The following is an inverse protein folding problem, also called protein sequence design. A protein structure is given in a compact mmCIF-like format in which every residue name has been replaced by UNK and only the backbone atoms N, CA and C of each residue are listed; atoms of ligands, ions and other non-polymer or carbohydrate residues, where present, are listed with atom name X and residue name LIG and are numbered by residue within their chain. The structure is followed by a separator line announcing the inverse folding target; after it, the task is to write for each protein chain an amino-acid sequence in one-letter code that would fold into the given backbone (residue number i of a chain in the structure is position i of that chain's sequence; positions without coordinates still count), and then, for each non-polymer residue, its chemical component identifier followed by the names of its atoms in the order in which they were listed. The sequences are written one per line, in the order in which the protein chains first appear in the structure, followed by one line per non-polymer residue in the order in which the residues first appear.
data_IF_625185211990
#
_entry.id   IF_625185211990
#
_cell.length_a   1.000
_cell.length_b   1.000
_cell.length_c   1.000
_cell.angle_alpha   90.00
_cell.angle_beta   90.00
_cell.angle_gamma   90.00
#
_symmetry.space_group_name_H-M   'P 1'
#
loop_
_entity.id
_entity.type
_entity.pdbx_description
1 polymer ?
#
# COMPACT_ATOMS: atom_id res chain seq x y z
N UNK A 1 57.36 -35.73 -20.57
CA UNK A 1 57.69 -34.48 -20.80
C UNK A 1 57.00 -33.30 -19.76
N UNK A 2 58.05 -32.67 -19.10
CA UNK A 2 57.60 -31.65 -17.60
C UNK A 2 56.80 -30.10 -18.73
N UNK A 3 55.37 -30.51 -18.18
CA UNK A 3 54.73 -29.56 -18.32
C UNK A 3 55.01 -27.84 -18.35
N UNK A 4 55.84 -27.42 -19.31
CA UNK A 4 56.26 -26.06 -18.97
C UNK A 4 55.08 -25.17 -18.50
N UNK A 5 55.36 -24.79 -17.31
CA UNK A 5 54.90 -23.51 -16.20
C UNK A 5 54.58 -22.85 -16.92
N UNK A 6 52.90 -22.25 -16.58
CA UNK A 6 52.26 -21.56 -17.85
C UNK A 6 53.07 -20.02 -17.30
N UNK A 7 52.71 -19.25 -18.31
CA UNK A 7 53.68 -17.78 -18.27
C UNK A 7 52.17 -16.81 -17.34
N UNK A 8 53.24 -16.39 -16.19
CA UNK A 8 52.52 -15.43 -14.98
C UNK A 8 51.30 -14.89 -15.21
N UNK A 9 51.06 -14.05 -16.44
CA UNK A 9 49.99 -13.90 -17.48
C UNK A 9 48.77 -14.29 -17.70
N UNK A 10 49.01 -16.05 -18.03
CA UNK A 10 48.36 -16.97 -18.09
C UNK A 10 47.45 -17.37 -16.42
N UNK A 11 48.13 -17.35 -15.34
CA UNK A 11 47.86 -17.24 -14.09
C UNK A 11 47.10 -17.05 -13.20
N UNK A 12 47.60 -15.30 -13.64
CA UNK A 12 47.45 -14.46 -12.45
C UNK A 12 47.44 -13.34 -12.80
N UNK A 13 45.98 -12.71 -12.79
CA UNK A 13 44.97 -11.54 -13.63
C UNK A 13 45.07 -11.07 -12.11
N UNK A 14 45.41 -8.97 -12.67
CA UNK A 14 45.67 -7.94 -11.55
C UNK A 14 44.42 -7.42 -12.07
N UNK A 15 43.72 -7.25 -10.37
CA UNK A 15 42.48 -6.12 -11.10
C UNK A 15 43.07 -4.66 -10.11
N UNK A 16 43.18 -3.60 -10.82
CA UNK A 16 43.58 -2.49 -10.24
C UNK A 16 42.52 -1.62 -9.27
N UNK A 17 41.40 -1.65 -9.65
CA UNK A 17 40.29 -1.48 -8.83
C UNK A 17 40.33 -1.72 -7.69
N UNK A 18 40.58 -3.13 -7.10
CA UNK A 18 40.71 -3.70 -6.14
C UNK A 18 42.05 -4.08 -5.31
N UNK A 19 42.98 -3.64 -6.27
CA UNK A 19 44.37 -3.67 -6.05
C UNK A 19 44.89 -5.42 -5.74
N UNK A 20 43.78 -6.56 -5.97
CA UNK A 20 44.21 -7.99 -5.84
C UNK A 20 44.62 -8.59 -6.48
N UNK A 21 45.31 -10.06 -6.58
CA UNK A 21 45.61 -10.80 -7.54
C UNK A 21 44.92 -11.65 -7.73
N UNK A 22 43.98 -12.23 -8.63
CA UNK A 22 43.56 -13.10 -8.49
C UNK A 22 44.25 -14.85 -9.20
N UNK A 23 44.07 -15.76 -9.12
CA UNK A 23 44.54 -17.17 -9.66
C UNK A 23 43.26 -17.34 -10.42
N UNK A 24 44.00 -17.07 -11.61
CA UNK A 24 42.61 -17.36 -12.64
C UNK A 24 41.93 -19.28 -12.77
N UNK A 25 43.55 -20.26 -11.87
CA UNK A 25 42.79 -21.43 -12.42
C UNK A 25 42.30 -21.42 -10.66
N UNK A 26 42.50 -21.22 -9.73
CA UNK A 26 41.70 -21.24 -8.28
C UNK A 26 40.94 -20.65 -8.06
N UNK A 27 40.49 -19.55 -9.41
CA UNK A 27 39.42 -18.47 -8.83
C UNK A 27 39.51 -17.56 -7.43
N UNK A 28 39.96 -17.38 -6.86
CA UNK A 28 40.32 -16.20 -5.75
C UNK A 28 41.37 -15.57 -5.69
N UNK A 29 41.32 -14.81 -5.07
CA UNK A 29 42.30 -13.56 -4.54
C UNK A 29 43.97 -14.28 -3.82
N UNK A 30 44.83 -14.10 -4.38
CA UNK A 30 45.89 -14.51 -3.31
C UNK A 30 46.35 -13.46 -2.44
N UNK A 31 46.99 -13.24 -1.34
CA UNK A 31 47.27 -12.36 -0.23
C UNK A 31 48.66 -12.58 -0.44
N UNK A 32 49.49 -10.80 -0.58
CA UNK A 32 50.56 -10.84 -1.01
C UNK A 32 51.77 -11.64 -0.20
N UNK A 33 51.27 -12.06 1.11
CA UNK A 33 52.58 -13.11 1.78
C UNK A 33 52.01 -14.65 1.47
N UNK A 34 51.04 -14.30 0.66
CA UNK A 34 50.56 -16.23 0.39
C UNK A 34 51.10 -16.87 -1.10
N UNK A 35 51.88 -15.58 -1.44
CA UNK A 35 52.08 -15.81 -3.39
C UNK A 35 52.70 -17.27 -3.31
N UNK A 36 54.16 -17.01 -3.22
CA UNK A 36 54.89 -17.89 -3.05
C UNK A 36 54.42 -18.88 -2.58
N UNK A 37 53.94 -19.02 -0.95
CA UNK A 37 53.44 -20.94 -0.96
C UNK A 37 52.04 -21.09 -1.81
N UNK A 38 51.16 -20.69 -2.09
CA UNK A 38 49.82 -20.85 -3.14
C UNK A 38 51.09 -21.44 -4.39
N UNK A 39 51.94 -20.78 -5.05
CA UNK A 39 52.59 -21.22 -6.47
C UNK A 39 53.37 -22.80 -6.34
N UNK A 40 53.68 -22.82 -5.22
CA UNK A 40 54.37 -24.40 -4.35
C UNK A 40 53.35 -25.09 -4.11
N UNK A 41 52.78 -24.78 -3.28
CA UNK A 41 51.59 -26.09 -3.19
C UNK A 41 50.28 -26.20 -3.92
N UNK A 42 49.80 -25.61 -4.62
CA UNK A 42 48.63 -25.39 -5.40
C UNK A 42 49.00 -25.81 -7.00
N UNK A 43 50.02 -25.00 -7.47
CA UNK A 43 50.23 -25.40 -9.14
C UNK A 43 51.74 -25.72 -8.70
N UNK A 44 52.41 -26.16 -7.99
CA UNK A 44 53.64 -26.78 -8.19
C UNK A 44 54.79 -26.87 -8.84
N UNK A 45 54.62 -25.26 -8.59
CA UNK A 45 55.73 -24.05 -9.31
C UNK A 45 56.72 -24.08 -8.19
N UNK A 46 58.14 -24.62 -8.27
CA UNK A 46 58.98 -24.61 -7.31
C UNK A 46 59.83 -23.50 -7.67
N UNK A 47 60.96 -23.91 -6.71
CA UNK A 47 61.55 -22.14 -6.66
C UNK A 47 62.56 -21.83 -7.64
N UNK A 48 63.28 -22.79 -8.71
CA UNK A 48 63.71 -22.30 -9.63
C UNK A 48 62.81 -21.67 -10.67
N UNK A 49 61.55 -21.80 -10.54
CA UNK A 49 60.92 -21.40 -12.15
C UNK A 49 59.82 -20.32 -11.72
N UNK A 50 59.89 -19.85 -10.18
CA UNK A 50 59.75 -18.43 -9.69
C UNK A 50 59.70 -17.13 -10.12
N UNK A 51 61.18 -16.91 -10.12
CA UNK A 51 61.82 -15.44 -10.67
C UNK A 51 60.39 -14.62 -11.40
N UNK A 52 59.99 -15.42 -13.07
CA UNK A 52 59.04 -14.85 -13.33
C UNK A 52 57.90 -14.36 -12.71
N UNK A 53 57.10 -14.97 -11.93
CA UNK A 53 55.92 -14.81 -11.04
C UNK A 53 55.89 -13.74 -9.89
N UNK A 54 57.35 -13.57 -9.61
CA UNK A 54 57.80 -13.16 -8.42
C UNK A 54 57.73 -11.52 -9.22
N UNK A 55 58.96 -11.78 -9.83
CA UNK A 55 58.94 -10.00 -11.32
C UNK A 55 57.29 -9.44 -11.31
N UNK A 56 56.75 -10.48 -11.55
CA UNK A 56 55.12 -9.94 -12.16
C UNK A 56 54.36 -9.01 -11.31
N UNK A 57 54.76 -9.93 -9.94
CA UNK A 57 53.77 -9.65 -8.79
C UNK A 57 54.34 -8.09 -8.22
N UNK A 58 55.53 -8.25 -8.29
CA UNK A 58 56.35 -7.18 -7.60
C UNK A 58 55.88 -5.35 -8.19
N UNK A 59 55.37 -5.82 -10.15
CA UNK A 59 54.53 -4.55 -10.32
C UNK A 59 53.75 -3.81 -9.87
N UNK A 60 53.00 -4.11 -8.93
CA UNK A 60 51.62 -4.39 -8.25
C UNK A 60 51.66 -3.86 -6.85
N UNK A 61 51.00 -2.71 -6.57
CA UNK A 61 51.12 -2.35 -5.15
C UNK A 61 49.68 -2.79 -4.75
N UNK A 62 49.76 -4.36 -3.81
CA UNK A 62 48.61 -5.23 -3.33
C UNK A 62 48.11 -5.03 -2.08
N UNK A 63 46.60 -5.12 -2.02
CA UNK A 63 46.35 -4.55 -0.75
C UNK A 63 45.82 -5.39 -0.15
N UNK A 64 46.02 -5.69 1.34
CA UNK A 64 45.68 -6.72 2.40
C UNK A 64 44.16 -7.13 2.84
N UNK A 65 43.82 -7.95 3.02
CA UNK A 65 42.32 -8.47 3.07
C UNK A 65 41.90 -7.36 4.08
N UNK A 66 41.52 -7.00 5.12
CA UNK A 66 41.14 -6.33 6.13
C UNK A 66 40.85 -5.01 5.64
N UNK A 67 41.37 -4.36 4.75
CA UNK A 67 41.27 -3.23 3.40
C UNK A 67 40.27 -3.23 2.38
N UNK A 68 40.23 -4.40 1.83
CA UNK A 68 39.23 -4.81 0.39
C UNK A 68 37.67 -4.74 1.23
N UNK A 69 37.97 -5.23 1.94
CA UNK A 69 36.44 -5.54 2.96
C UNK A 69 35.76 -3.42 3.06
N UNK A 70 35.94 -3.21 3.31
CA UNK A 70 36.05 -1.27 2.87
C UNK A 70 36.28 -0.74 1.82
N UNK A 71 36.65 -1.53 0.58
CA UNK A 71 36.46 -0.80 -0.73
C UNK A 71 35.01 -1.11 -1.37
N UNK A 72 34.82 0.08 -1.98
CA UNK A 72 33.35 -0.44 -2.79
C UNK A 72 33.81 -1.11 -4.00
N UNK A 73 32.91 -1.96 -4.34
CA UNK A 73 32.74 -2.67 -5.53
C UNK A 73 32.22 -2.13 -6.61
N UNK A 74 33.09 -1.47 -7.72
CA UNK A 74 32.47 -0.67 -8.85
C UNK A 74 32.15 -1.47 -10.30
N UNK A 75 32.56 -2.76 -10.38
CA UNK A 75 32.20 -3.73 -11.32
C UNK A 75 31.96 -5.28 -10.86
N UNK A 76 31.03 -5.22 -11.23
CA UNK A 76 30.19 -6.76 -10.82
C UNK A 76 29.95 -7.59 -12.22
N UNK A 77 30.25 -9.08 -12.23
CA UNK A 77 31.10 -9.76 -11.62
C UNK A 77 31.92 -9.05 -12.36
N UNK A 78 33.36 -9.89 -11.09
CA UNK A 78 34.51 -9.68 -11.00
C UNK A 78 35.36 -10.64 -11.97
N UNK A 79 35.87 -10.02 -13.09
CA UNK A 79 36.05 -11.58 -13.90
C UNK A 79 37.08 -12.60 -13.09
N UNK A 80 37.12 -13.66 -13.47
CA UNK A 80 38.00 -14.65 -12.98
C UNK A 80 37.85 -15.27 -11.53
N UNK A 81 36.19 -14.51 -10.90
CA UNK A 81 35.94 -15.54 -9.52
C UNK A 81 34.44 -15.98 -9.85
N UNK A 82 33.97 -16.42 -9.11
CA UNK A 82 32.84 -17.76 -9.14
C UNK A 82 32.06 -16.29 -8.36
N UNK A 83 30.65 -16.75 -9.17
CA UNK A 83 29.45 -16.16 -8.91
C UNK A 83 28.93 -17.10 -8.18
N UNK A 84 27.98 -17.14 -6.92
CA UNK A 84 27.23 -17.77 -5.83
C UNK A 84 25.94 -17.00 -6.22
N UNK A 85 24.84 -18.04 -5.97
CA UNK A 85 23.61 -17.76 -5.51
C UNK A 85 23.08 -17.28 -4.05
N UNK A 86 23.37 -16.16 -3.56
CA UNK A 86 23.15 -15.58 -2.15
C UNK A 86 21.76 -14.99 -1.90
N UNK A 87 21.88 -14.04 -0.79
CA UNK A 87 20.87 -13.65 -0.16
C UNK A 87 21.52 -12.41 0.33
N UNK A 88 20.79 -11.26 0.36
CA UNK A 88 20.74 -10.23 1.04
C UNK A 88 19.73 -9.43 1.77
N UNK A 89 20.36 -9.07 2.90
CA UNK A 89 19.62 -8.39 3.80
C UNK A 89 18.25 -7.07 3.35
N UNK A 90 17.54 -7.17 3.86
CA UNK A 90 16.68 -5.51 3.36
C UNK A 90 16.71 -4.58 4.82
N UNK A 91 16.90 -4.88 5.55
CA UNK A 91 16.74 -4.31 6.85
C UNK A 91 17.53 -2.76 6.62
N UNK A 92 17.12 -1.67 7.18
CA UNK A 92 17.30 -0.52 6.79
C UNK A 92 19.13 0.07 7.44
N UNK A 93 20.15 -0.13 7.06
CA UNK A 93 21.34 0.04 7.21
C UNK A 93 22.47 -1.25 7.43
N UNK A 94 21.84 -2.58 7.00
CA UNK A 94 22.39 -3.55 6.90
C UNK A 94 22.68 -3.95 5.54
N UNK A 95 23.81 -4.44 5.30
CA UNK A 95 24.75 -4.51 4.41
C UNK A 95 25.22 -6.19 4.20
N UNK A 96 24.42 -6.86 5.05
CA UNK A 96 24.58 -8.80 5.58
C UNK A 96 24.17 -9.02 4.09
N UNK A 97 25.14 -10.13 3.93
CA UNK A 97 24.97 -10.85 2.02
C UNK A 97 25.60 -12.49 3.40
N UNK A 98 25.02 -13.72 2.68
CA UNK A 98 25.15 -14.85 2.83
C UNK A 98 24.66 -15.79 2.05
N UNK A 99 25.33 -16.87 1.74
CA UNK A 99 24.70 -17.73 1.03
C UNK A 99 23.72 -18.72 1.30
N UNK A 100 22.47 -18.61 2.82
CA UNK A 100 21.76 -19.72 3.24
C UNK A 100 21.09 -19.03 4.11
N UNK A 101 19.47 -19.50 3.62
CA UNK A 101 18.69 -18.75 4.52
C UNK A 101 19.02 -18.68 6.19
N UNK A 102 19.43 -20.20 6.32
CA UNK A 102 19.55 -20.68 7.82
C UNK A 102 20.21 -19.65 8.63
N UNK A 103 21.26 -19.15 7.87
CA UNK A 103 22.39 -17.92 7.91
C UNK A 103 21.86 -16.87 8.16
N UNK A 104 20.86 -16.39 7.24
CA UNK A 104 19.90 -14.84 7.05
C UNK A 104 19.12 -15.04 8.19
N UNK A 105 18.57 -16.51 8.75
CA UNK A 105 17.30 -16.25 9.96
C UNK A 105 18.32 -15.95 11.01
N UNK A 106 19.45 -16.86 11.35
CA UNK A 106 19.94 -16.33 12.57
C UNK A 106 20.93 -14.81 12.95
N UNK A 107 21.46 -14.18 11.67
CA UNK A 107 21.63 -13.19 11.32
C UNK A 107 20.29 -11.84 11.57
N UNK A 108 19.26 -11.88 11.43
CA UNK A 108 18.03 -11.34 11.62
C UNK A 108 17.84 -11.40 13.36
N UNK A 109 17.45 -12.66 13.69
CA UNK A 109 17.67 -12.91 15.29
C UNK A 109 18.71 -12.05 16.18
N UNK A 110 20.22 -11.72 15.79
CA UNK A 110 21.36 -11.57 16.37
C UNK A 110 21.10 -9.96 16.41
N UNK A 111 20.80 -9.47 15.25
CA UNK A 111 21.41 -8.13 14.98
C UNK A 111 20.25 -7.30 14.33
N UNK A 112 18.96 -7.71 13.76
CA UNK A 112 17.68 -7.10 13.87
C UNK A 112 16.91 -7.37 15.56
N UNK A 113 17.19 -8.54 16.21
CA UNK A 113 16.13 -8.75 17.35
C UNK A 113 14.84 -9.73 17.04
N UNK A 114 14.73 -9.53 15.86
CA UNK A 114 13.58 -10.50 15.15
C UNK A 114 13.72 -12.04 14.26
N UNK A 115 12.82 -12.71 14.08
CA UNK A 115 12.83 -13.76 13.24
C UNK A 115 12.52 -13.03 11.95
N UNK A 116 13.67 -13.56 10.43
CA UNK A 116 13.22 -12.55 9.74
C UNK A 116 12.92 -13.80 8.42
N UNK A 117 11.76 -13.16 7.38
CA UNK A 117 11.21 -14.06 6.96
C UNK A 117 11.71 -13.63 4.97
N UNK A 118 11.94 -14.81 4.94
CA UNK A 118 12.02 -15.19 3.24
C UNK A 118 11.19 -14.44 2.21
N UNK A 119 12.13 -13.47 1.08
CA UNK A 119 11.25 -12.60 -0.01
C UNK A 119 10.75 -11.12 0.88
N UNK A 120 10.75 -10.87 2.04
CA UNK A 120 10.48 -9.69 3.21
C UNK A 120 11.40 -9.31 3.44
N UNK A 121 12.52 -9.81 4.18
CA UNK A 121 13.80 -9.13 4.93
C UNK A 121 14.82 -9.62 4.31
N UNK A 122 15.05 -10.46 3.17
CA UNK A 122 16.05 -10.48 2.22
C UNK A 122 15.72 -10.93 0.64
N UNK A 123 16.67 -10.89 -0.10
CA UNK A 123 16.41 -10.93 -1.42
C UNK A 123 17.87 -11.53 -1.94
N UNK A 124 17.37 -12.90 -2.79
CA UNK A 124 18.28 -13.30 -3.99
C UNK A 124 19.15 -12.41 -4.18
N UNK A 125 20.38 -12.77 -3.98
CA UNK A 125 21.61 -11.53 -4.77
C UNK A 125 22.80 -12.48 -5.08
N UNK A 126 23.25 -12.18 -6.43
CA UNK A 126 24.46 -12.49 -6.74
C UNK A 126 25.51 -12.47 -6.19
N UNK A 127 26.28 -13.42 -5.65
CA UNK A 127 27.76 -13.07 -4.61
C UNK A 127 28.93 -13.61 -5.44
N UNK A 128 30.01 -12.33 -5.03
CA UNK A 128 31.18 -13.20 -5.25
C UNK A 128 32.17 -12.71 -3.68
N UNK A 129 33.49 -13.36 -3.75
CA UNK A 129 34.41 -13.63 -2.49
C UNK A 129 35.92 -13.11 -3.14
N UNK A 130 36.55 -12.16 -2.81
CA UNK A 130 38.17 -12.45 -2.73
C UNK A 130 38.68 -13.25 -2.37
N UNK A 131 38.42 -13.94 -1.06
CA UNK A 131 39.31 -14.66 -0.47
C UNK A 131 38.28 -16.04 0.19
N UNK A 132 38.75 -17.18 0.48
CA UNK A 132 37.77 -18.13 0.87
C UNK A 132 38.36 -18.44 2.57
N UNK A 133 37.70 -19.24 3.25
CA UNK A 133 37.96 -19.73 4.81
C UNK A 133 37.50 -18.73 5.41
N UNK A 134 38.44 -18.62 6.94
CA UNK A 134 38.12 -17.42 7.87
C UNK A 134 38.38 -15.58 7.16
N UNK A 135 38.82 -16.07 5.70
CA UNK A 135 38.68 -14.20 5.28
C UNK A 135 37.79 -13.92 4.29
N UNK A 136 36.60 -14.90 4.04
CA UNK A 136 35.54 -14.99 3.31
C UNK A 136 34.62 -13.82 3.76
N UNK A 137 34.31 -12.79 2.83
CA UNK A 137 33.46 -11.83 2.88
C UNK A 137 32.86 -11.58 1.33
N UNK A 138 31.10 -11.84 1.40
CA UNK A 138 30.44 -11.17 0.22
C UNK A 138 30.52 -10.07 -0.52
N UNK A 139 30.27 -9.64 -1.66
CA UNK A 139 30.28 -8.67 -2.18
C UNK A 139 29.03 -9.06 -3.10
N UNK A 140 28.33 -7.94 -3.70
CA UNK A 140 26.94 -8.57 -4.60
C UNK A 140 27.39 -7.06 -5.76
N UNK A 141 26.78 -6.93 -6.87
CA UNK A 141 26.38 -5.55 -7.80
C UNK A 141 25.91 -4.30 -6.43
N UNK A 142 25.71 -3.11 -6.84
CA UNK A 142 25.52 -1.58 -6.58
C UNK A 142 24.23 -2.04 -6.94
N UNK A 143 23.84 -2.14 -8.25
CA UNK A 143 22.52 -2.35 -8.62
C UNK A 143 21.87 -3.24 -8.02
N UNK A 144 21.07 -2.69 -7.27
CA UNK A 144 19.37 -3.26 -6.19
C UNK A 144 19.06 -3.91 -7.72
N UNK A 145 18.90 -5.44 -7.69
CA UNK A 145 18.55 -5.88 -8.98
C UNK A 145 17.39 -5.34 -9.48
N UNK A 146 17.44 -4.76 -10.66
CA UNK A 146 15.68 -4.60 -10.89
C UNK A 146 15.48 -5.45 -11.81
N UNK A 147 14.42 -6.06 -11.20
CA UNK A 147 13.83 -7.52 -11.89
C UNK A 147 13.40 -6.47 -12.55
N UNK A 148 13.55 -6.74 -14.00
CA UNK A 148 12.55 -6.37 -15.16
C UNK A 148 11.13 -6.82 -15.28
N UNK A 149 10.26 -5.39 -14.34
CA UNK A 149 9.45 -4.97 -14.54
C UNK A 149 9.58 -4.00 -15.82
N UNK A 150 9.59 -3.66 -16.83
CA UNK A 150 9.75 -1.99 -17.48
C UNK A 150 9.20 -0.95 -16.12
N UNK A 151 10.38 -0.20 -16.17
CA UNK A 151 10.35 1.02 -15.03
C UNK A 151 9.44 2.12 -16.12
N UNK A 152 8.11 2.04 -15.84
CA UNK A 152 7.71 3.35 -15.96
C UNK A 152 7.70 4.43 -14.87
N UNK A 153 7.94 5.57 -15.46
CA UNK A 153 8.83 6.22 -14.46
C UNK A 153 8.25 6.42 -13.24
N UNK A 154 9.14 6.72 -12.12
CA UNK A 154 8.26 6.79 -10.66
C UNK A 154 8.72 8.36 -10.95
N UNK A 155 7.51 9.03 -10.50
CA UNK A 155 7.82 10.31 -10.66
C UNK A 155 9.02 10.41 -9.33
N UNK A 156 9.70 11.76 -9.29
CA UNK A 156 10.58 12.45 -8.54
C UNK A 156 9.52 13.25 -7.95
N UNK A 157 9.31 12.78 -6.76
CA UNK A 157 8.07 13.77 -6.36
C UNK A 157 9.05 15.43 -5.52
N UNK A 158 8.22 16.45 -6.21
CA UNK A 158 7.88 17.59 -6.01
C UNK A 158 8.59 17.77 -4.36
N UNK A 159 9.02 19.31 -4.42
CA UNK A 159 9.06 19.36 -2.73
C UNK A 159 7.39 19.42 -1.93
N UNK A 160 6.61 20.11 -3.10
CA UNK A 160 5.54 19.88 -2.20
C UNK A 160 4.60 18.60 -1.70
N UNK A 161 5.26 17.67 -2.62
CA UNK A 161 4.64 15.77 -2.67
C UNK A 161 4.99 15.54 -1.15
N UNK A 162 6.33 15.94 -1.59
CA UNK A 162 7.45 15.18 -0.06
C UNK A 162 7.05 15.54 1.29
N UNK A 163 6.23 16.88 1.25
CA UNK A 163 5.83 17.36 2.48
C UNK A 163 4.57 16.78 2.73
N UNK A 164 3.75 16.57 1.88
CA UNK A 164 2.07 16.22 1.88
C UNK A 164 2.59 14.68 2.48
N UNK A 165 3.55 13.71 2.06
CA UNK A 165 4.05 12.36 2.22
C UNK A 165 4.38 12.33 3.54
N UNK A 166 5.18 13.31 4.15
CA UNK A 166 5.63 13.52 5.56
C UNK A 166 4.00 13.73 6.45
N UNK A 167 3.40 14.56 5.93
CA UNK A 167 2.26 15.11 6.89
C UNK A 167 1.00 13.91 6.67
N UNK A 168 1.28 13.19 5.76
CA UNK A 168 0.95 11.28 6.11
C UNK A 168 1.07 10.93 6.90
N UNK A 169 2.67 10.57 7.21
CA UNK A 169 3.05 9.86 7.76
C UNK A 169 3.51 10.23 9.62
N UNK A 170 3.31 11.74 9.70
CA UNK A 170 3.10 12.09 11.19
C UNK A 170 1.87 12.30 11.48
N UNK A 171 1.01 12.95 10.75
CA UNK A 171 -0.48 13.34 11.23
C UNK A 171 -1.30 12.89 10.35
N UNK A 172 -1.75 12.20 9.67
CA UNK A 172 -2.70 11.91 8.44
C UNK A 172 -2.94 10.57 9.04
N UNK A 173 -2.06 9.85 8.73
CA UNK A 173 -2.05 8.18 9.40
C UNK A 173 -2.69 8.11 10.83
N UNK A 174 -2.70 8.96 12.02
CA UNK A 174 -3.30 9.06 13.05
C UNK A 174 -4.70 9.32 13.10
N UNK A 175 -5.02 9.64 12.38
CA UNK A 175 -6.54 10.16 12.17
C UNK A 175 -7.33 9.25 11.89
N UNK A 176 -6.74 8.36 11.22
CA UNK A 176 -7.96 7.05 10.23
C UNK A 176 -7.80 5.99 10.97
N UNK A 177 -9.16 5.15 10.85
CA UNK A 177 -9.39 4.65 11.93
C UNK A 177 -8.72 3.90 12.40
N UNK A 178 -8.69 3.85 14.43
CA UNK A 178 -7.06 3.82 14.62
C UNK A 178 -6.43 2.30 15.59
N UNK A 179 -7.15 1.63 14.72
CA UNK A 179 -6.99 -0.17 15.32
C UNK A 179 -5.82 -0.18 14.32
N UNK A 180 -5.29 0.15 13.91
CA UNK A 180 -4.03 -0.01 12.49
C UNK A 180 -2.81 0.87 12.18
N UNK A 181 -2.81 2.15 12.97
CA UNK A 181 -1.89 3.35 13.05
C UNK A 181 -0.78 2.60 12.42
N UNK A 182 -0.09 1.56 12.74
CA UNK A 182 1.45 1.24 12.05
C UNK A 182 0.97 1.12 10.47
N UNK A 183 -0.14 0.47 10.04
CA UNK A 183 -0.31 0.19 9.05
C UNK A 183 -0.52 1.35 8.48
N UNK A 184 -0.94 2.53 8.59
CA UNK A 184 -1.17 3.43 8.00
C UNK A 184 0.45 4.42 7.60
N UNK A 185 0.82 3.86 8.79
CA UNK A 185 2.08 5.05 9.07
C UNK A 185 3.43 4.21 8.45
N UNK A 186 3.55 2.92 8.26
CA UNK A 186 4.50 2.18 7.39
C UNK A 186 4.13 1.28 6.54
N UNK A 187 3.24 0.27 6.59
CA UNK A 187 2.97 -0.47 5.39
C UNK A 187 2.08 0.00 4.20
N UNK A 188 1.73 1.06 4.40
CA UNK A 188 0.54 1.78 3.17
C UNK A 188 1.58 2.43 2.46
N UNK A 189 2.29 3.72 3.09
CA UNK A 189 3.30 4.53 2.49
C UNK A 189 4.94 3.24 1.85
N UNK A 190 5.01 2.07 2.19
CA UNK A 190 6.40 1.47 1.76
C UNK A 190 5.09 0.63 0.35
N UNK A 191 3.99 0.29 0.21
CA UNK A 191 3.28 -0.06 -0.65
C UNK A 191 3.16 0.99 -1.54
N UNK A 192 2.90 2.24 -1.53
CA UNK A 192 2.82 3.21 -2.22
C UNK A 192 3.94 3.89 -3.61
N UNK A 193 4.97 3.35 -2.56
CA UNK A 193 6.26 3.31 -3.52
C UNK A 193 6.58 2.80 -4.55
N UNK A 194 5.77 1.42 -4.21
CA UNK A 194 5.79 0.61 -5.82
C UNK A 194 4.24 1.13 -6.65
N UNK A 195 3.52 1.81 -6.24
CA UNK A 195 1.81 1.88 -6.40
C UNK A 195 1.59 3.19 -6.84
N UNK A 196 2.09 3.75 -8.08
CA UNK A 196 1.75 4.98 -7.79
C UNK A 196 0.35 5.68 -7.90
N UNK A 197 -0.67 4.89 -7.96
CA UNK A 197 -2.40 5.22 -8.00
C UNK A 197 -2.10 5.66 -6.20
N UNK A 198 -2.06 4.69 -5.61
CA UNK A 198 -1.92 4.51 -4.04
C UNK A 198 -0.95 5.67 -3.45
N UNK A 199 0.23 6.32 -4.20
CA UNK A 199 1.09 7.20 -3.57
C UNK A 199 0.24 8.56 -3.46
N UNK A 200 -0.35 8.59 -4.64
CA UNK A 200 -1.23 9.77 -5.59
C UNK A 200 -2.44 9.77 -4.43
N UNK A 201 -2.82 8.97 -3.57
CA UNK A 201 -4.16 8.49 -3.06
C UNK A 201 -3.85 9.46 -1.32
N UNK A 202 -2.12 8.84 -0.95
CA UNK A 202 -2.04 9.50 0.36
C UNK A 202 -1.56 10.96 0.02
N UNK A 203 -1.06 11.29 -0.78
CA UNK A 203 -0.89 12.63 -0.97
C UNK A 203 -2.36 13.57 -1.46
N UNK A 204 -3.45 13.05 -1.77
CA UNK A 204 -4.16 13.41 -2.27
C UNK A 204 -5.46 13.52 -0.49
N UNK A 205 -5.39 12.34 0.12
CA UNK A 205 -5.86 12.92 1.21
C UNK A 205 -5.15 13.46 2.18
N UNK A 206 -3.19 13.82 2.61
CA UNK A 206 -2.89 14.32 3.15
C UNK A 206 -3.32 15.76 3.48
N UNK A 207 -3.61 16.39 1.58
CA UNK A 207 -4.01 17.75 1.03
C UNK A 207 -5.15 18.13 1.31
N UNK A 208 -6.35 16.98 1.57
CA UNK A 208 -7.73 16.82 2.15
C UNK A 208 -7.70 17.69 3.41
N UNK A 209 -6.72 16.90 4.82
CA UNK A 209 -6.75 17.15 5.62
C UNK A 209 -6.17 18.12 5.98
N UNK A 210 -5.18 18.51 5.12
CA UNK A 210 -4.37 20.10 5.70
C UNK A 210 -5.76 21.24 5.18
N UNK A 211 -6.65 21.21 4.01
CA UNK A 211 -7.73 22.03 4.06
C UNK A 211 -8.63 21.57 4.92
N UNK A 212 -8.95 21.09 5.49
CA UNK A 212 -9.72 21.09 6.58
C UNK A 212 -9.08 21.94 7.82
N UNK A 213 -8.06 22.00 7.93
CA UNK A 213 -6.95 22.67 8.77
C UNK A 213 -7.11 24.08 8.68
N UNK A 214 -6.70 24.36 7.26
CA UNK A 214 -6.70 25.65 6.58
C UNK A 214 -7.57 25.82 6.14
N UNK A 215 -9.20 26.47 6.25
CA UNK A 215 -9.91 26.28 5.12
C UNK A 215 -9.72 27.74 4.03
N UNK A 216 -8.88 28.40 4.77
CA UNK A 216 -8.93 29.69 3.81
C UNK A 216 -7.75 29.95 2.60
N UNK A 217 -7.21 28.44 2.74
CA UNK A 217 -5.98 27.80 1.65
C UNK A 217 -6.29 26.95 0.57
N UNK A 218 -7.02 27.89 -0.14
CA UNK A 218 -7.95 26.67 -1.27
C UNK A 218 -6.83 26.10 -1.99
N UNK A 219 -5.48 26.19 -2.20
CA UNK A 219 -4.33 25.92 -2.35
C UNK A 219 -4.29 24.36 -2.15
N UNK A 220 -4.57 23.67 -1.09
CA UNK A 220 -5.11 22.61 -0.16
C UNK A 220 -6.17 21.55 -0.97
N UNK A 221 -7.00 22.26 -1.27
CA UNK A 221 -7.84 21.54 -2.13
C UNK A 221 -8.19 21.22 -3.13
N UNK A 222 -7.59 21.97 -4.00
CA UNK A 222 -7.30 22.14 -5.38
C UNK A 222 -6.14 20.96 -5.51
N UNK A 223 -5.15 20.74 -4.81
CA UNK A 223 -3.53 19.88 -4.73
C UNK A 223 -4.90 18.20 -4.52
N UNK A 224 -5.19 18.76 -3.42
CA UNK A 224 -6.85 17.81 -3.01
C UNK A 224 -7.13 16.95 -4.72
N UNK A 225 -7.42 17.31 -5.05
CA UNK A 225 -8.53 17.16 -6.54
C UNK A 225 -7.39 16.45 -7.08
N UNK A 226 -6.13 17.43 -7.66
CA UNK A 226 -5.54 17.12 -8.71
C UNK A 226 -4.91 15.45 -8.15
N UNK A 227 -4.61 15.34 -7.29
CA UNK A 227 -4.14 13.82 -6.72
C UNK A 227 -5.10 12.91 -6.92
N UNK A 228 -6.46 13.25 -6.15
CA UNK A 228 -7.44 12.24 -6.48
C UNK A 228 -7.65 11.97 -8.08
N UNK A 229 -7.58 12.82 -8.86
CA UNK A 229 -7.48 12.33 -10.12
C UNK A 229 -6.92 11.76 -10.82
N UNK A 230 -5.51 12.07 -10.78
CA UNK A 230 -4.52 11.44 -11.11
C UNK A 230 -4.58 9.60 -10.42
N UNK A 231 -4.50 9.51 -9.16
CA UNK A 231 -5.01 8.46 -8.33
C UNK A 231 -5.97 7.62 -9.13
N UNK A 232 -7.25 8.30 -9.27
CA UNK A 232 -7.88 7.58 -10.15
C UNK A 232 -8.20 6.94 -11.45
N UNK A 233 -7.11 7.64 -12.06
CA UNK A 233 -6.76 7.63 -13.67
C UNK A 233 -5.98 6.22 -13.58
N UNK A 234 -4.59 6.03 -12.79
CA UNK A 234 -4.18 5.31 -12.24
C UNK A 234 -4.57 3.87 -11.75
N UNK A 235 -5.64 3.84 -10.95
CA UNK A 235 -6.03 2.96 -10.38
C UNK A 235 -7.52 2.41 -10.99
N UNK A 236 -7.84 3.14 -11.95
CA UNK A 236 -8.73 2.61 -13.61
C UNK A 236 -7.48 1.13 -14.13
N UNK A 237 -6.48 1.56 -14.65
CA UNK A 237 -5.71 0.81 -15.03
C UNK A 237 -5.27 -0.29 -14.18
N UNK A 238 -4.73 0.08 -12.63
CA UNK A 238 -4.47 -1.51 -12.30
C UNK A 238 -5.38 -2.16 -11.95
N UNK A 239 -6.79 -1.69 -11.77
CA UNK A 239 -7.80 -2.74 -11.61
C UNK A 239 -8.12 -3.79 -12.84
N UNK A 240 -7.92 -3.37 -13.73
CA UNK A 240 -7.87 -4.19 -15.43
C UNK A 240 -6.83 -5.48 -14.94
N UNK A 241 -5.77 -5.34 -14.21
CA UNK A 241 -4.84 -6.07 -13.71
C UNK A 241 -4.56 -6.65 -12.65
N UNK A 242 -5.73 -7.25 -12.06
CA UNK A 242 -5.31 -7.35 -10.42
C UNK A 242 -4.10 -8.82 -10.20
N UNK A 243 -3.58 -8.54 -9.30
CA UNK A 243 -2.42 -9.62 -9.67
C UNK A 243 -2.25 -9.76 -7.64
N UNK A 244 -0.97 -10.61 -7.30
CA UNK A 244 -0.70 -10.96 -5.79
C UNK A 244 -0.04 -9.70 -5.53
N UNK A 245 0.72 -9.21 -6.76
CA UNK A 245 1.90 -8.03 -6.43
C UNK A 245 0.81 -6.57 -6.36
N UNK A 246 -0.03 -6.53 -6.87
CA UNK A 246 -0.72 -5.23 -6.51
C UNK A 246 -1.87 -5.65 -5.51
N UNK A 247 -2.75 -6.42 -5.29
CA UNK A 247 -4.28 -6.63 -4.71
C UNK A 247 -3.98 -6.16 -3.01
N UNK A 248 -2.83 -5.60 -2.27
CA UNK A 248 -2.99 -4.67 -1.10
C UNK A 248 -2.63 -3.26 -1.69
N UNK A 249 -2.22 -3.11 -2.82
CA UNK A 249 -2.77 -1.68 -2.88
C UNK A 249 -3.91 -0.99 -3.60
N UNK A 250 -4.80 -1.89 -3.73
CA UNK A 250 -5.55 -1.66 -4.36
C UNK A 250 -6.58 -1.84 -3.30
N UNK A 251 -6.49 -2.70 -2.15
CA UNK A 251 -7.19 -2.99 -0.72
C UNK A 251 -7.18 -1.47 0.31
N UNK A 252 -6.11 -0.99 0.19
CA UNK A 252 -5.56 0.22 0.54
C UNK A 252 -5.97 1.67 0.54
N UNK A 253 -5.84 1.67 -1.52
CA UNK A 253 -6.60 2.71 -1.82
C UNK A 253 -8.15 2.83 -1.97
N UNK A 254 -8.68 1.38 -1.57
CA UNK A 254 -10.61 1.42 -1.66
C UNK A 254 -10.83 2.01 -0.23
N UNK A 255 -10.13 1.93 1.02
CA UNK A 255 -10.17 2.86 2.17
C UNK A 255 -9.66 3.97 1.97
N UNK A 256 -8.65 4.95 1.51
CA UNK A 256 -8.58 6.05 1.39
C UNK A 256 -8.74 6.49 0.59
N UNK A 257 -10.27 5.71 -0.75
CA UNK A 257 -11.45 6.69 -1.46
C UNK A 257 -12.33 6.44 -0.62
N UNK A 258 -12.57 6.19 0.26
CA UNK A 258 -13.71 6.34 1.34
C UNK A 258 -13.64 7.41 2.02
N UNK A 259 -12.60 7.57 2.42
CA UNK A 259 -12.42 8.78 3.60
C UNK A 259 -12.17 10.19 2.18
N UNK A 260 -11.50 10.29 1.46
CA UNK A 260 -11.81 11.21 0.48
C UNK A 260 -12.93 11.63 -0.45
N UNK A 261 -14.05 11.06 -0.42
CA UNK A 261 -15.61 10.99 -0.67
C UNK A 261 -15.83 11.67 0.16
N UNK A 262 -16.03 11.50 1.96
CA UNK A 262 -16.58 11.87 2.81
C UNK A 262 -15.88 13.41 2.92
N UNK A 263 -14.66 12.93 2.94
CA UNK A 263 -13.69 14.69 3.01
C UNK A 263 -14.08 15.35 2.05
N UNK A 264 -14.59 15.19 0.93
CA UNK A 264 -14.48 15.94 -0.01
C UNK A 264 -15.98 16.72 -0.26
N UNK A 265 -17.14 15.61 -0.03
CA UNK A 265 -18.23 16.37 -0.44
C UNK A 265 -18.22 16.57 0.94
N UNK A 266 -18.03 17.23 2.14
CA UNK A 266 -18.02 18.17 2.77
C UNK A 266 -17.67 19.26 2.70
N UNK A 267 -16.36 19.73 1.87
CA UNK A 267 -16.09 20.55 0.84
C UNK A 267 -16.82 21.28 0.19
N UNK A 268 -17.79 20.59 -0.61
CA UNK A 268 -18.17 20.97 -1.92
C UNK A 268 -19.80 21.55 -1.50
N UNK A 269 -20.27 21.11 -0.08
CA UNK A 269 -21.57 21.13 0.10
C UNK A 269 -22.68 19.89 -0.73
N UNK A 270 -22.41 18.96 -1.75
CA UNK A 270 -23.60 18.53 -2.26
C UNK A 270 -24.24 16.84 -1.46
N UNK A 271 -25.10 16.20 -2.15
CA UNK A 271 -25.49 15.03 -1.77
C UNK A 271 -24.74 13.88 -1.78
N UNK A 272 -24.15 13.11 -1.23
CA UNK A 272 -23.95 11.99 -0.68
C UNK A 272 -24.62 10.94 -1.74
N UNK A 273 -23.89 9.69 -2.62
CA UNK A 273 -24.46 9.10 -3.57
C UNK A 273 -24.54 9.78 -4.81
N UNK A 274 -24.83 11.11 -5.44
CA UNK A 274 -25.68 11.22 -6.21
C UNK A 274 -24.74 11.94 -7.44
N UNK A 275 -23.45 12.32 -6.91
CA UNK A 275 -22.19 12.70 -8.00
C UNK A 275 -21.98 11.60 -8.87
N UNK A 276 -22.43 11.89 -10.26
CA UNK A 276 -21.28 11.18 -11.47
C UNK A 276 -20.19 11.99 -11.56
N UNK A 277 -19.66 11.01 -12.05
CA UNK A 277 -18.34 11.48 -13.20
C UNK A 277 -19.08 11.67 -14.19
N UNK A 278 -19.13 12.86 -15.12
CA UNK A 278 -19.31 12.69 -16.29
C UNK A 278 -18.88 12.31 -17.80
N UNK A 279 -17.85 10.89 -17.21
CA UNK A 279 -17.73 9.58 -18.25
C UNK A 279 -18.05 8.28 -17.61
N UNK A 280 -19.03 8.16 -16.90
CA UNK A 280 -19.60 6.93 -16.50
C UNK A 280 -21.14 6.81 -17.28
N UNK A 281 -21.23 5.70 -17.69
CA UNK A 281 -22.99 5.37 -18.49
C UNK A 281 -23.74 5.00 -17.27
N UNK A 282 -23.60 4.65 -16.93
CA UNK A 282 -24.53 3.96 -15.71
C UNK A 282 -24.78 5.07 -14.08
N UNK A 283 -24.08 6.49 -14.57
CA UNK A 283 -25.32 7.18 -13.41
C UNK A 283 -24.31 7.37 -12.32
N UNK A 284 -24.17 6.16 -11.68
CA UNK A 284 -22.94 5.41 -9.97
C UNK A 284 -21.99 6.75 -10.18
N UNK A 285 -22.33 7.21 -8.45
CA UNK A 285 -20.78 7.69 -7.68
C UNK A 285 -20.04 7.15 -8.24
N UNK A 286 -18.93 7.93 -8.37
CA UNK A 286 -17.33 6.78 -9.46
C UNK A 286 -16.83 6.15 -7.74
N UNK A 287 -17.00 6.93 -6.79
CA UNK A 287 -16.04 6.25 -5.88
C UNK A 287 -16.95 4.56 -4.93
N UNK A 288 -18.20 5.20 -5.49
CA UNK A 288 -19.23 4.15 -5.28
C UNK A 288 -19.41 2.95 -5.92
N UNK A 289 -18.87 3.20 -7.24
CA UNK A 289 -18.89 2.07 -8.31
C UNK A 289 -17.80 1.16 -7.82
N UNK A 290 -16.40 1.92 -7.58
CA UNK A 290 -15.47 1.55 -7.56
C UNK A 290 -15.40 0.64 -5.94
N UNK A 291 -16.42 0.59 -5.32
CA UNK A 291 -16.19 -0.04 -4.02
C UNK A 291 -17.27 -1.20 -3.62
N UNK A 292 -18.21 -0.68 -4.82
CA UNK A 292 -18.99 -2.20 -5.46
C UNK A 292 -18.12 -3.17 -5.71
N UNK A 293 -17.12 -2.76 -6.76
CA UNK A 293 -16.50 -3.67 -7.96
C UNK A 293 -15.41 -4.25 -7.57
N UNK A 294 -14.48 -3.31 -6.61
CA UNK A 294 -13.22 -2.88 -6.10
C UNK A 294 -13.19 -4.11 -5.17
N UNK A 295 -14.30 -4.42 -4.14
CA UNK A 295 -14.30 -5.81 -2.98
C UNK A 295 -14.33 -6.85 -3.69
N UNK A 296 -15.18 -6.99 -4.39
CA UNK A 296 -15.47 -8.32 -5.42
C UNK A 296 -13.96 -8.67 -6.05
N UNK A 297 -13.02 -7.90 -6.70
CA UNK A 297 -11.82 -7.91 -7.53
C UNK A 297 -10.95 -8.55 -6.57
N UNK A 298 -10.98 -7.87 -5.18
CA UNK A 298 -9.87 -8.27 -4.08
C UNK A 298 -10.17 -9.67 -3.22
N UNK A 299 -11.63 -10.04 -3.65
CA UNK A 299 -11.86 -11.11 -2.58
C UNK A 299 -11.24 -12.35 -3.00
N UNK A 300 -10.65 -12.65 -4.02
CA UNK A 300 -9.80 -13.65 -5.49
C UNK A 300 -8.41 -13.78 -4.29
N UNK A 301 -8.25 -12.46 -3.93
CA UNK A 301 -6.88 -12.27 -2.88
C UNK A 301 -6.97 -12.18 -1.75
N UNK A 302 -7.95 -12.25 -1.09
CA UNK A 302 -8.18 -12.43 0.30
C UNK A 302 -7.64 -12.94 1.11
N UNK A 303 -7.24 -13.96 0.92
CA UNK A 303 -6.13 -14.96 1.64
C UNK A 303 -4.85 -14.18 1.50
N UNK A 304 -3.78 -14.05 0.87
CA UNK A 304 -3.05 -13.51 0.18
C UNK A 304 -2.94 -11.92 1.18
N UNK A 305 -3.96 -11.05 1.26
CA UNK A 305 -3.59 -9.75 1.94
C UNK A 305 -4.18 -9.95 3.30
N UNK A 306 -4.43 -10.61 3.94
CA UNK A 306 -4.98 -11.73 5.70
C UNK A 306 -3.99 -11.91 5.71
N UNK A 307 -2.90 -12.41 5.15
CA UNK A 307 -1.49 -12.81 5.39
C UNK A 307 -0.12 -12.02 5.40
N UNK A 308 -0.21 -10.48 4.78
CA UNK A 308 0.42 -9.28 4.17
C UNK A 308 0.58 -8.15 5.24
N UNK A 309 0.95 -7.61 5.55
CA UNK A 309 0.97 -6.12 6.14
C UNK A 309 -0.37 -5.67 6.46
N UNK A 310 -1.59 -5.86 5.52
CA UNK A 310 -2.52 -4.64 5.48
C UNK A 310 -3.94 -6.30 6.13
N UNK A 311 -3.41 -7.19 6.55
CA UNK A 311 -4.29 -8.59 7.19
C UNK A 311 -5.06 -8.39 7.76
N UNK A 312 -4.75 -7.26 8.89
CA UNK A 312 -5.65 -6.80 9.73
C UNK A 312 -6.76 -5.59 9.46
N UNK A 313 -6.49 -5.44 8.15
CA UNK A 313 -7.64 -4.63 7.72
C UNK A 313 -8.56 -5.22 6.72
N UNK A 314 -8.26 -6.26 6.45
CA UNK A 314 -8.77 -7.20 5.26
C UNK A 314 -9.86 -8.12 6.48
N UNK A 315 -9.53 -8.13 7.76
CA UNK A 315 -10.65 -8.32 8.34
C UNK A 315 -11.53 -7.38 8.89
N UNK A 316 -11.93 -6.43 8.84
CA UNK A 316 -12.78 -5.79 9.06
C UNK A 316 -13.46 -5.74 7.34
N UNK A 317 -13.02 -6.24 6.43
CA UNK A 317 -13.92 -6.70 5.15
C UNK A 317 -14.79 -8.16 5.28
N UNK A 318 -14.39 -8.79 6.36
CA UNK A 318 -15.42 -10.25 6.87
C UNK A 318 -16.89 -9.60 7.25
N UNK A 319 -17.60 -10.26 6.79
CA UNK A 319 -19.15 -10.01 7.47
C UNK A 319 -19.04 -10.62 9.50
N UNK A 320 -18.64 -9.24 9.77
CA UNK A 320 -19.11 -9.57 11.55
C UNK A 320 -19.72 -10.74 11.28
N UNK A 321 -19.21 -12.11 12.34
CA UNK A 321 -20.15 -12.77 13.21
C UNK A 321 -20.95 -12.54 14.22
N UNK A 322 -21.54 -11.40 13.97
CA UNK A 322 -22.70 -11.05 15.29
C UNK A 322 -23.95 -11.37 14.69
N UNK A 323 -24.35 -11.57 15.66
CA UNK A 323 -25.90 -12.08 15.17
C UNK A 323 -26.90 -10.70 15.36
N UNK A 324 -27.09 -10.53 14.21
CA UNK A 324 -27.83 -9.13 14.49
C UNK A 324 -29.31 -9.21 14.63
N UNK A 325 -29.81 -8.29 15.40
CA UNK A 325 -31.14 -8.33 15.95
C UNK A 325 -32.04 -8.10 14.78
N UNK A 326 -33.06 -8.73 14.62
CA UNK A 326 -33.70 -8.92 13.66
C UNK A 326 -35.14 -8.43 14.14
N UNK A 327 -34.98 -8.08 15.56
CA UNK A 327 -36.20 -7.21 15.83
C UNK A 327 -35.94 -5.80 15.39
N UNK A 328 -34.66 -4.90 16.08
CA UNK A 328 -34.31 -3.92 15.50
C UNK A 328 -34.34 -3.48 14.24
N UNK A 329 -33.87 -4.96 13.68
CA UNK A 329 -33.92 -4.50 12.03
C UNK A 329 -35.24 -4.29 11.31
N UNK A 330 -36.33 -4.47 11.92
CA UNK A 330 -37.62 -4.61 11.83
C UNK A 330 -38.34 -3.17 12.47
N UNK A 331 -37.82 -2.95 13.26
CA UNK A 331 -38.47 -1.27 13.96
C UNK A 331 -37.99 -0.29 12.61
N UNK A 332 -36.80 -0.29 12.65
CA UNK A 332 -36.42 0.79 11.73
C UNK A 332 -36.99 0.50 10.22
N UNK A 333 -37.02 -0.46 10.08
CA UNK A 333 -37.90 -0.95 8.30
C UNK A 333 -39.35 -0.40 8.23
N UNK A 334 -40.29 -1.00 9.34
CA UNK A 334 -41.16 -0.28 9.71
C UNK A 334 -41.42 0.87 9.60
N UNK A 335 -40.65 1.78 10.24
CA UNK A 335 -40.67 3.27 10.49
C UNK A 335 -40.35 3.99 8.81
N UNK A 336 -39.31 2.74 7.90
CA UNK A 336 -38.87 3.49 6.68
C UNK A 336 -40.14 3.41 5.90
N UNK A 337 -40.77 2.15 6.02
CA UNK A 337 -42.12 1.73 5.27
C UNK A 337 -43.54 2.33 5.67
N UNK A 338 -43.82 3.03 6.48
CA UNK A 338 -44.63 3.66 7.33
C UNK A 338 -44.10 4.87 6.02
N UNK A 339 -43.24 6.01 5.32
CA UNK A 339 -42.95 6.81 4.80
C UNK A 339 -42.91 6.77 3.71
N UNK A 340 -43.04 5.60 3.10
CA UNK A 340 -43.53 5.28 1.97
C UNK A 340 -44.99 5.05 1.67
N UNK A 341 -45.32 4.54 2.74
CA UNK A 341 -46.96 4.07 2.88
C UNK A 341 -47.72 5.50 2.37
N UNK A 342 -47.09 6.27 3.52
CA UNK A 342 -47.72 8.42 3.09
C UNK A 342 -47.34 9.25 2.00
N UNK A 343 -46.76 8.22 1.48
CA UNK A 343 -46.58 9.05 -0.52
C UNK A 343 -47.13 7.56 -1.86
N UNK A 344 -47.85 6.73 -0.94
CA UNK A 344 -47.85 5.01 -2.11
C UNK A 344 -48.58 5.99 -3.03
N UNK A 345 -49.69 7.04 -3.16
CA UNK A 345 -49.99 7.19 -4.94
C UNK A 345 -49.05 8.43 -5.55
N UNK A 346 -47.87 8.74 -4.85
CA UNK A 346 -46.87 9.17 -5.61
C UNK A 346 -46.04 8.60 -6.47
N UNK A 347 -45.84 7.18 -6.25
CA UNK A 347 -45.38 6.12 -6.45
C UNK A 347 -45.36 5.29 -7.35
N UNK A 348 -44.86 4.83 -8.65
CA UNK A 348 -45.08 3.47 -9.33
C UNK A 348 -44.50 2.31 -8.29
N UNK A 349 -45.32 1.44 -9.22
CA UNK A 349 -44.91 0.04 -8.51
C UNK A 349 -43.97 -0.28 -8.28
N UNK A 350 -42.85 0.03 -9.45
CA UNK A 350 -41.28 -0.31 -9.45
C UNK A 350 -40.48 0.82 -8.57
N UNK A 351 -40.99 2.09 -8.07
CA UNK A 351 -40.24 2.70 -7.35
C UNK A 351 -40.62 2.32 -6.39
N UNK A 352 -41.87 1.68 -5.62
CA UNK A 352 -42.66 1.10 -4.49
C UNK A 352 -41.43 0.03 -4.19
N UNK A 353 -40.69 -0.30 -4.78
CA UNK A 353 -40.15 -2.05 -4.44
C UNK A 353 -38.88 -1.57 -4.25
N UNK A 354 -38.52 -0.65 -5.38
CA UNK A 354 -36.87 -0.45 -4.91
C UNK A 354 -36.72 0.35 -3.69
N UNK A 355 -37.89 1.35 -3.11
CA UNK A 355 -37.82 1.92 -1.90
C UNK A 355 -37.93 0.96 -0.71
N UNK A 356 -38.61 0.10 -0.72
CA UNK A 356 -38.91 -1.03 0.06
C UNK A 356 -37.78 -2.23 0.06
N UNK A 357 -36.81 -2.06 -1.11
CA UNK A 357 -35.69 -2.85 -0.77
C UNK A 357 -34.45 -2.12 0.17
N UNK A 358 -34.63 -1.09 -0.07
CA UNK A 358 -33.74 -0.09 0.20
C UNK A 358 -33.76 0.37 1.58
N UNK A 359 -35.42 0.25 1.97
CA UNK A 359 -36.00 0.59 3.73
C UNK A 359 -34.87 -0.71 4.19
N UNK A 360 -35.21 -2.06 3.69
CA UNK A 360 -34.77 -3.35 4.56
C UNK A 360 -33.42 -3.29 4.66
N UNK A 361 -32.52 -2.97 3.69
CA UNK A 361 -30.84 -2.78 3.73
C UNK A 361 -30.62 -1.69 4.89
N UNK A 362 -31.12 -0.37 4.71
CA UNK A 362 -31.03 0.35 5.77
C UNK A 362 -31.01 -0.27 7.25
N UNK A 363 -32.19 -0.74 7.65
CA UNK A 363 -32.81 -1.33 8.57
C UNK A 363 -31.83 -2.04 8.87
N UNK A 364 -31.36 -3.15 8.15
CA UNK A 364 -30.45 -3.95 8.61
C UNK A 364 -28.91 -3.43 8.59
N UNK A 365 -28.70 -2.47 7.91
CA UNK A 365 -27.12 -1.42 8.71
C UNK A 365 -27.59 -1.16 9.87
N UNK A 366 -28.80 -0.46 10.57
CA UNK A 366 -28.86 -0.15 11.90
C UNK A 366 -28.82 -1.18 12.93
N UNK A 367 -29.62 -2.26 12.85
CA UNK A 367 -28.85 -3.52 13.46
C UNK A 367 -27.51 -3.70 13.70
N UNK A 368 -26.73 -4.04 12.26
CA UNK A 368 -25.68 -4.20 12.22
C UNK A 368 -24.81 -3.14 12.99
N UNK A 369 -25.13 -1.97 13.33
CA UNK A 369 -24.45 -0.68 13.89
C UNK A 369 -24.55 -1.09 15.24
N UNK A 370 -25.86 -1.29 15.89
CA UNK A 370 -25.73 -1.32 17.36
C UNK A 370 -25.09 -3.17 17.31
N UNK A 371 -25.24 -3.82 16.89
CA UNK A 371 -24.32 -5.02 17.23
C UNK A 371 -23.14 -4.90 17.14
N UNK A 372 -22.14 -4.46 16.30
CA UNK A 372 -21.10 -3.42 16.94
C UNK A 372 -20.45 -2.74 17.50
N UNK A 373 -21.25 -2.31 17.94
CA UNK A 373 -21.20 -1.04 19.23
C UNK A 373 -20.30 -0.35 18.86
N UNK A 374 -19.13 0.09 20.29
CA UNK A 374 -17.99 0.11 20.43
C UNK A 374 -16.83 0.50 18.45
N UNK A 375 -17.21 -1.24 18.32
CA UNK A 375 -16.74 -1.61 16.71
C UNK A 375 -17.04 -0.88 15.39
N UNK A 376 -18.20 -0.28 15.96
CA UNK A 376 -18.52 0.51 14.45
C UNK A 376 -17.61 1.62 13.14
N UNK A 377 -17.29 1.33 12.71
CA UNK A 377 -16.41 2.33 11.83
C UNK A 377 -16.77 2.52 10.43
N UNK A 378 -16.00 3.51 9.86
CA UNK A 378 -16.49 4.59 8.37
C UNK A 378 -16.39 3.06 7.58
N UNK A 379 -15.76 1.78 7.60
CA UNK A 379 -16.37 0.93 6.27
C UNK A 379 -17.29 0.20 6.64
N UNK A 380 -17.39 -0.30 7.74
CA UNK A 380 -19.00 -0.76 8.17
C UNK A 380 -20.38 0.18 7.77
N UNK A 381 -19.86 1.26 8.31
CA UNK A 381 -21.30 2.53 7.18
C UNK A 381 -21.52 2.48 5.90
N UNK A 382 -20.07 2.07 5.23
CA UNK A 382 -20.17 1.93 3.84
C UNK A 382 -20.90 0.80 3.45
N UNK A 383 -20.26 -0.42 4.06
CA UNK A 383 -20.43 -1.78 3.04
C UNK A 383 -22.24 -1.94 3.81
N UNK A 384 -22.58 -1.57 4.88
CA UNK A 384 -23.48 -1.74 5.04
C UNK A 384 -25.12 -1.41 4.21
N UNK A 385 -25.02 -0.41 3.56
CA UNK A 385 -26.38 0.55 3.19
C UNK A 385 -25.80 0.56 1.65
N UNK A 386 -24.62 2.26 1.85
CA UNK A 386 -23.87 2.25 0.15
C UNK A 386 -23.78 1.47 -0.59
N UNK A 387 -23.36 0.51 -0.37
CA UNK A 387 -22.86 -0.14 -1.20
C UNK A 387 -23.80 -1.61 -1.69
N UNK A 388 -25.05 -1.72 -0.84
CA UNK A 388 -26.29 -2.44 -1.01
C UNK A 388 -27.47 -2.03 -2.00
N UNK A 389 -27.23 -0.81 -1.33
CA UNK A 389 -28.59 -0.36 -2.17
C UNK A 389 -28.46 -0.26 -3.94
N UNK A 390 -29.59 -0.57 -4.44
CA UNK A 390 -29.73 -0.37 -5.93
C UNK A 390 -28.94 0.39 -6.87
N UNK A 391 -29.02 0.13 -8.12
CA UNK A 391 -28.06 1.62 -8.96
C UNK A 391 -29.81 2.58 -9.44
N UNK A 392 -30.78 1.69 -9.18
CA UNK A 392 -32.34 2.23 -9.54
C UNK A 392 -32.49 3.52 -8.30
N UNK A 393 -32.01 2.77 -6.78
CA UNK A 393 -32.10 4.02 -5.87
C UNK A 393 -31.27 4.88 -6.07
N UNK A 394 -30.23 4.65 -6.16
CA UNK A 394 -29.22 5.93 -6.53
C UNK A 394 -29.40 6.56 -7.71
N UNK A 395 -30.44 6.11 -8.59
CA UNK A 395 -31.16 7.58 -9.59
C UNK A 395 -32.43 8.11 -8.96
N UNK A 396 -33.08 7.23 -8.04
CA UNK A 396 -34.41 8.23 -7.17
C UNK A 396 -33.75 9.16 -6.09
N UNK A 397 -32.42 9.17 -5.84
CA UNK A 397 -31.18 10.19 -5.20
C UNK A 397 -31.76 11.31 -5.76
N UNK A 398 -30.77 10.82 -7.42
CA UNK A 398 -30.11 11.78 -8.19
C UNK A 398 -31.31 12.55 -9.07
N UNK A 399 -32.51 12.30 -9.06
CA UNK A 399 -33.82 12.40 -8.84
C UNK A 399 -35.13 13.37 -8.35
N UNK A 400 -34.48 13.70 -6.84
CA UNK A 400 -34.24 14.18 -5.78
C UNK A 400 -35.79 13.46 -5.13
N UNK A 401 -35.82 12.16 -5.06
CA UNK A 401 -37.45 11.23 -4.77
C UNK A 401 -37.66 11.68 -3.48
N UNK A 402 -38.86 11.88 -2.82
CA UNK A 402 -38.70 12.81 -1.86
C UNK A 402 -38.38 11.61 -0.41
N UNK A 403 -39.16 10.68 -0.51
CA UNK A 403 -38.75 8.82 0.34
C UNK A 403 -37.22 8.77 0.06
N UNK A 404 -36.64 8.58 -1.16
CA UNK A 404 -35.15 8.53 -0.92
C UNK A 404 -34.19 9.65 -0.29
N UNK A 405 -34.14 10.54 -0.57
CA UNK A 405 -34.03 11.69 0.41
C UNK A 405 -34.20 11.46 1.79
N UNK A 406 -35.28 10.95 2.18
CA UNK A 406 -35.61 10.72 3.80
C UNK A 406 -34.70 9.88 4.42
N UNK A 407 -34.47 8.78 3.48
CA UNK A 407 -33.33 7.40 3.77
C UNK A 407 -32.27 8.34 3.86
N UNK A 408 -31.97 8.68 2.94
CA UNK A 408 -30.54 9.67 2.97
C UNK A 408 -29.83 10.03 4.61
N UNK A 409 -31.25 10.91 4.97
CA UNK A 409 -31.44 11.59 5.81
C UNK A 409 -31.39 10.57 7.09
N UNK A 410 -31.85 8.99 7.38
CA UNK A 410 -31.91 8.32 8.27
C UNK A 410 -30.88 7.86 8.76
N UNK A 411 -29.76 7.89 7.01
CA UNK A 411 -28.19 7.10 6.79
C UNK A 411 -27.40 8.23 7.97
N UNK A 412 -27.61 9.43 7.56
CA UNK A 412 -27.08 10.09 8.23
C UNK A 412 -26.81 10.23 10.24
N UNK A 413 -27.62 9.68 10.87
CA UNK A 413 -27.74 9.01 11.72
C UNK A 413 -26.57 7.64 12.56
N UNK A 414 -26.38 6.84 11.34
CA UNK A 414 -25.51 5.90 11.65
C UNK A 414 -23.93 6.85 11.57
N UNK A 415 -23.85 7.69 10.40
CA UNK A 415 -22.58 8.80 10.38
C UNK A 415 -22.34 9.49 11.39
N UNK A 416 -24.06 9.92 12.46
CA UNK A 416 -23.57 10.32 13.74
C UNK A 416 -22.29 9.75 14.73
N UNK A 417 -22.66 8.56 14.43
CA UNK A 417 -21.75 7.91 15.49
C UNK A 417 -20.42 7.77 15.22
N UNK A 418 -19.92 8.84 13.97
CA UNK A 418 -18.59 8.62 13.35
C UNK A 418 -18.06 10.01 13.71
N UNK A 419 -18.98 10.55 13.81
CA UNK A 419 -18.37 12.05 13.90
C UNK A 419 -17.13 12.74 14.36
N UNK A 420 -16.41 11.98 15.12
CA UNK A 420 -14.92 11.73 15.77
C UNK A 420 -13.50 12.00 14.78
N UNK A 421 -14.57 11.18 13.58
CA UNK A 421 -13.44 11.46 12.10
C UNK A 421 -13.09 12.71 11.54
N UNK A 422 -12.57 13.28 11.49
CA UNK A 422 -12.84 14.66 10.54
C UNK A 422 -13.27 14.81 9.58
N UNK A 423 -13.04 13.69 8.40
CA UNK A 423 -13.58 13.69 7.73
C UNK A 423 -15.22 13.56 7.02
N UNK A 424 -15.71 12.72 8.16
CA UNK A 424 -17.19 12.96 8.16
C UNK A 424 -17.37 13.90 9.85
N UNK A 425 -17.49 14.35 10.18
CA UNK A 425 -17.19 15.61 11.39
C UNK A 425 -18.72 16.06 11.25
N UNK A 426 -18.97 17.24 10.64
CA UNK A 426 -20.24 17.95 10.69
C UNK A 426 -20.82 17.46 9.21
N UNK A 427 -20.38 16.75 8.74
CA UNK A 427 -21.06 16.12 7.58
C UNK A 427 -22.64 16.19 7.28
N UNK A 428 -23.05 15.08 8.25
CA UNK A 428 -24.32 14.45 8.33
C UNK A 428 -25.18 15.61 8.47
N UNK A 429 -24.47 16.52 9.51
CA UNK A 429 -25.57 17.67 9.64
C UNK A 429 -25.60 18.79 8.36
N UNK A 430 -24.57 19.05 7.92
CA UNK A 430 -24.90 19.80 6.58
C UNK A 430 -25.88 18.98 5.58
N UNK A 431 -25.60 17.59 5.23
CA UNK A 431 -26.35 17.11 4.79
C UNK A 431 -27.76 17.04 4.85
N UNK A 432 -28.31 16.96 6.37
CA UNK A 432 -29.52 16.95 6.74
C UNK A 432 -30.31 18.32 6.17
N UNK A 433 -29.57 19.24 6.46
CA UNK A 433 -29.73 20.61 5.49
C UNK A 433 -29.86 20.87 4.10
N UNK A 434 -28.77 20.17 3.24
CA UNK A 434 -29.42 19.78 2.35
C UNK A 434 -30.77 19.15 1.87
N UNK A 435 -30.92 18.31 2.32
CA UNK A 435 -31.69 17.55 2.42
C UNK A 435 -32.91 18.21 2.38
N UNK A 436 -32.97 18.84 3.68
CA UNK A 436 -34.15 19.94 4.17
C UNK A 436 -34.76 21.07 3.08
N UNK A 437 -33.42 21.23 2.24
CA UNK A 437 -33.94 22.46 1.33
C UNK A 437 -34.01 21.79 -0.23
N UNK A 438 -34.15 20.57 -0.19
CA UNK A 438 -34.58 20.17 -1.46
C UNK A 438 -35.85 19.16 -0.97
N UNK A 439 -36.33 18.88 -0.12
CA UNK A 439 -37.44 18.25 -0.04
C UNK A 439 -38.65 19.78 0.27
N UNK A 440 -39.76 18.91 -0.48
CA UNK A 440 -40.62 19.99 -0.42
C UNK A 440 -41.89 20.23 1.50
N UNK A 441 -42.24 21.21 2.21
CA UNK A 441 -42.27 21.31 3.34
C UNK A 441 -43.26 20.51 4.24
N UNK A 442 -44.06 19.61 2.94
CA UNK A 442 -44.98 18.28 3.27
C UNK A 442 -44.01 17.18 4.03
N UNK A 443 -42.64 17.32 3.60
CA UNK A 443 -41.72 16.09 4.15
C UNK A 443 -40.71 16.73 5.26
N UNK A 444 -40.41 17.60 5.71
CA UNK A 444 -39.79 18.40 6.55
C UNK A 444 -40.13 17.82 8.17
N UNK A 445 -41.46 17.35 8.30
CA UNK A 445 -41.55 16.54 9.45
C UNK A 445 -40.46 15.22 10.01
N UNK A 446 -40.06 14.59 8.81
CA UNK A 446 -39.15 13.41 8.79
C UNK A 446 -37.49 13.13 9.02
N UNK A 447 -37.87 15.26 8.68
CA UNK A 447 -35.82 15.58 8.66
C UNK A 447 -35.50 16.39 10.05
N UNK A 448 -36.50 17.64 10.33
CA UNK A 448 -36.54 17.72 11.43
C UNK A 448 -36.38 17.48 12.83
N UNK A 449 -36.65 16.75 13.10
CA UNK A 449 -36.16 15.06 14.42
C UNK A 449 -34.66 14.94 14.27
N UNK A 450 -34.55 14.34 13.34
CA UNK A 450 -32.85 14.14 12.71
C UNK A 450 -32.54 15.46 13.00
N UNK A 451 -32.29 16.67 12.52
CA UNK A 451 -31.42 17.71 12.84
C UNK A 451 -31.66 18.08 14.26
N UNK A 452 -32.43 18.17 14.84
CA UNK A 452 -32.82 18.21 16.51
C UNK A 452 -32.32 16.82 17.11
N UNK A 453 -31.83 15.64 17.10
CA UNK A 453 -31.51 14.63 17.35
C UNK A 453 -30.08 15.22 17.56
N UNK A 454 -29.39 15.60 16.37
CA UNK A 454 -28.06 15.84 16.16
C UNK A 454 -27.32 17.76 16.69
N UNK A 455 -28.48 18.65 16.99
CA UNK A 455 -27.90 19.17 17.73
C UNK A 455 -27.66 19.10 19.41
N UNK A 456 -28.81 18.20 19.58
CA UNK A 456 -28.75 17.57 21.29
C UNK A 456 -27.29 16.50 21.49
#
# INVERSE_FOLDING_TARGET
MIAMAPSPQKLLEYHPEYRVLVCTQCQYAIQPRAINRHLKDIHKIYRSARHPYTAYTAKYNLCEPGDIVKARVFHFPVPFLPAFDGLRCLDINCEYLCISTKRMQKHWLSEHGRHGYADIDWTPAPLQTFFRGNLLHYFTSMDRPKIGIARRPTATLGTSDQNLLQHFQTVTCKTLPSQHEQIWRLAVPSIAEYNPFLMHALLACSSLHLATKYPSDQVYLTLAHKHQNKAMALFREAIGHVAETNCEAIAAFSHLLVVYAFGAERQENTLLLTRSCSSDPDGICSWLYFIRNGCSLVNGYRHIIATGPLGKLVQIWGEPNTEISQQKASEITESLMSIIQDGHDMWSPNEYEILKDAAHKLGHAFASAEALGDGFDTWAAVRNWPTTVSIEYTRLLAEENPAALVFLGYYCLLLKKLQSAWYIATYPLQLLYILRGKLDPGWHHYIDPLITEWEQ
#
